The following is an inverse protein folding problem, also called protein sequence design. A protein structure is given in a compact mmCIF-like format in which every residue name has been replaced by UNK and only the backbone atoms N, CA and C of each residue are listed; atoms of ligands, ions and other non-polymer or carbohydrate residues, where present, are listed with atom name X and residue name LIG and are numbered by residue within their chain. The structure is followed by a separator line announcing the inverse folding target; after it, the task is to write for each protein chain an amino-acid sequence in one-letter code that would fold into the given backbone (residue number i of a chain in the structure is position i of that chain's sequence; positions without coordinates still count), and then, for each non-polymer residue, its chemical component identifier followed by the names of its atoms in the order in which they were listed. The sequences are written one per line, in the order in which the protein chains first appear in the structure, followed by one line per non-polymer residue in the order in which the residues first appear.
data_IF_339907239473
#
_entry.id   IF_339907239473
#
_cell.length_a   1.000
_cell.length_b   1.000
_cell.length_c   1.000
_cell.angle_alpha   90.00
_cell.angle_beta   90.00
_cell.angle_gamma   90.00
#
_symmetry.space_group_name_H-M   'P 1'
#
loop_
_entity.id
_entity.type
_entity.pdbx_description
1 polymer ?
#
# COMPACT_ATOMS: atom_id res chain seq x y z
N UNK A 1 -3.72 70.59 25.91
CA UNK A 1 -3.64 68.74 24.61
C UNK A 1 -4.70 67.89 25.03
N UNK A 2 -5.11 66.99 25.17
CA UNK A 2 -6.01 65.88 25.25
C UNK A 2 -5.26 65.00 24.32
N UNK A 3 -4.83 63.82 24.50
CA UNK A 3 -4.37 62.79 23.32
C UNK A 3 -5.57 62.20 23.21
N UNK A 4 -5.66 61.76 22.03
CA UNK A 4 -6.78 61.06 21.10
C UNK A 4 -6.63 59.74 21.52
N UNK A 5 -8.03 59.49 21.16
CA UNK A 5 -8.41 57.88 21.80
C UNK A 5 -8.55 56.99 19.89
N UNK A 6 -7.30 56.74 20.07
CA UNK A 6 -7.37 55.71 19.23
C UNK A 6 -8.02 54.12 19.39
N UNK A 7 -9.66 54.26 18.52
CA UNK A 7 -10.17 53.07 18.66
C UNK A 7 -10.24 52.76 17.12
N UNK A 8 -11.14 51.77 16.66
CA UNK A 8 -10.82 51.40 15.20
C UNK A 8 -10.01 50.75 14.11
N UNK A 9 -9.04 49.75 14.57
CA UNK A 9 -8.97 49.09 13.15
C UNK A 9 -8.75 47.84 13.31
N UNK A 10 -9.35 47.45 14.26
CA UNK A 10 -9.73 45.98 15.04
C UNK A 10 -10.52 44.67 14.51
N UNK A 11 -11.48 45.33 14.53
CA UNK A 11 -13.25 45.02 14.12
C UNK A 11 -13.08 43.82 12.86
N UNK A 12 -12.37 44.64 11.55
CA UNK A 12 -12.47 43.47 9.98
C UNK A 12 -12.57 42.66 10.24
N UNK A 13 -10.54 42.34 10.59
CA UNK A 13 -9.85 40.96 10.84
C UNK A 13 -10.54 39.88 11.33
N UNK A 14 -11.31 40.21 12.76
CA UNK A 14 -11.60 39.61 13.34
C UNK A 14 -12.89 39.28 12.97
N UNK A 15 -13.90 40.34 12.31
CA UNK A 15 -14.81 39.06 11.27
C UNK A 15 -14.60 38.19 10.46
N UNK A 16 -13.25 38.53 10.00
CA UNK A 16 -13.15 37.87 8.60
C UNK A 16 -12.59 36.09 8.96
N UNK A 17 -12.09 36.34 10.69
CA UNK A 17 -11.60 34.96 11.42
C UNK A 17 -12.75 34.33 11.47
N UNK A 18 -14.00 34.69 12.07
CA UNK A 18 -15.40 34.37 12.66
C UNK A 18 -15.82 33.36 11.42
N UNK A 19 -15.88 34.27 10.14
CA UNK A 19 -16.54 33.62 9.54
C UNK A 19 -15.90 32.21 8.48
N UNK A 20 -14.09 32.25 8.23
CA UNK A 20 -13.41 31.88 8.53
C UNK A 20 -13.66 30.10 8.97
N UNK A 21 -13.74 30.44 10.71
CA UNK A 21 -13.94 29.31 11.37
C UNK A 21 -15.19 28.79 11.25
N UNK A 22 -16.37 29.12 11.29
CA UNK A 22 -17.68 28.95 10.51
C UNK A 22 -17.97 28.01 9.13
N UNK A 23 -16.91 28.84 8.53
CA UNK A 23 -17.35 27.41 6.94
C UNK A 23 -16.40 26.64 6.98
N UNK A 24 -15.22 26.61 7.37
CA UNK A 24 -13.88 25.52 7.74
C UNK A 24 -15.30 24.49 8.35
N UNK A 25 -16.11 24.79 9.67
CA UNK A 25 -16.82 24.00 10.66
C UNK A 25 -17.53 22.99 9.34
N UNK A 26 -18.71 24.21 9.11
CA UNK A 26 -19.31 23.74 8.25
C UNK A 26 -19.10 22.89 6.87
N UNK A 27 -17.97 23.49 6.37
CA UNK A 27 -17.27 22.12 5.29
C UNK A 27 -16.54 20.59 5.77
N UNK A 28 -16.74 20.75 7.24
CA UNK A 28 -16.21 19.40 7.97
C UNK A 28 -14.30 19.29 8.24
N UNK A 29 -14.04 20.89 8.22
CA UNK A 29 -12.16 20.93 7.61
C UNK A 29 -12.29 21.17 9.46
N UNK A 30 -12.66 20.67 9.98
CA UNK A 30 -11.73 20.91 11.65
C UNK A 30 -10.78 20.96 11.97
N UNK A 31 -10.05 20.42 11.19
CA UNK A 31 -8.17 20.60 11.34
C UNK A 31 -8.23 22.40 11.38
N UNK A 32 -8.41 23.29 10.07
CA UNK A 32 -8.26 24.19 9.78
C UNK A 32 -8.79 25.21 10.98
N UNK A 33 -9.84 25.06 10.98
CA UNK A 33 -10.80 25.69 12.23
C UNK A 33 -9.67 25.23 13.59
N UNK A 34 -9.76 24.53 13.74
CA UNK A 34 -8.93 23.80 15.45
C UNK A 34 -7.79 25.03 15.80
N UNK A 35 -6.69 24.57 14.44
CA UNK A 35 -5.75 26.16 14.08
C UNK A 35 -5.71 27.49 14.55
N UNK A 36 -6.81 27.70 13.61
CA UNK A 36 -7.43 29.20 13.99
C UNK A 36 -7.78 29.67 15.45
N UNK A 37 -8.62 28.60 15.82
CA UNK A 37 -8.73 29.05 17.02
C UNK A 37 -7.76 28.93 18.35
N UNK A 38 -6.98 28.24 17.97
CA UNK A 38 -5.91 27.58 19.15
C UNK A 38 -4.56 29.03 18.73
N UNK A 39 -4.35 29.68 17.26
CA UNK A 39 -4.13 30.74 17.39
C UNK A 39 -5.06 31.86 17.79
N UNK A 40 -6.29 32.25 18.12
CA UNK A 40 -6.64 33.37 18.92
C UNK A 40 -6.62 32.77 19.88
N UNK A 41 -6.83 31.72 20.74
CA UNK A 41 -6.11 31.10 22.19
C UNK A 41 -4.38 31.94 22.76
N UNK A 42 -3.65 31.56 21.75
CA UNK A 42 -2.65 32.04 21.92
C UNK A 42 -1.99 33.57 21.76
N UNK A 43 -2.59 33.92 21.25
CA UNK A 43 -2.74 35.71 20.97
C UNK A 43 -3.20 36.47 22.09
N UNK A 44 -4.76 36.14 22.33
CA UNK A 44 -5.33 36.57 23.37
C UNK A 44 -5.40 36.30 24.89
N UNK A 45 -5.01 34.98 24.79
CA UNK A 45 -4.95 34.31 26.01
C UNK A 45 -6.31 33.47 26.88
N UNK A 46 -7.57 33.92 25.80
CA UNK A 46 -8.69 33.53 26.09
C UNK A 46 -9.88 33.26 24.85
N UNK A 47 -10.69 32.57 24.93
CA UNK A 47 -11.45 32.44 23.95
C UNK A 47 -13.09 32.86 24.58
N UNK A 48 -13.73 33.48 23.82
CA UNK A 48 -14.83 33.71 23.79
C UNK A 48 -15.77 32.19 24.14
N UNK A 49 -16.82 32.46 24.73
CA UNK A 49 -17.87 31.04 25.18
C UNK A 49 -18.15 30.33 23.60
N UNK A 50 -18.48 31.40 22.75
CA UNK A 50 -19.01 30.29 21.36
C UNK A 50 -17.64 29.51 20.89
N UNK A 51 -16.34 30.32 21.05
CA UNK A 51 -15.26 29.64 20.63
C UNK A 51 -15.01 28.71 21.44
N UNK A 52 -14.92 28.76 22.69
CA UNK A 52 -15.23 27.04 23.82
C UNK A 52 -15.52 26.13 22.86
N UNK A 53 -16.94 26.56 22.94
CA UNK A 53 -17.84 25.54 22.17
C UNK A 53 -16.79 24.96 21.11
N UNK A 54 -16.66 25.82 19.91
CA UNK A 54 -16.24 25.32 18.98
C UNK A 54 -15.03 24.55 18.69
N UNK A 55 -14.29 25.46 20.06
CA UNK A 55 -12.94 24.59 19.95
C UNK A 55 -13.08 22.76 20.60
N UNK A 56 -13.87 22.89 21.70
CA UNK A 56 -13.95 21.43 22.08
C UNK A 56 -14.68 20.68 20.90
N UNK A 57 -15.79 21.52 20.03
CA UNK A 57 -15.95 20.53 18.88
C UNK A 57 -15.18 20.19 17.79
N UNK A 58 -14.07 21.32 17.27
CA UNK A 58 -13.44 20.56 16.66
C UNK A 58 -12.48 19.53 16.87
N UNK A 59 -11.81 19.25 18.20
CA UNK A 59 -10.92 18.46 19.09
C UNK A 59 -11.77 17.52 19.18
N UNK A 60 -13.01 17.39 18.86
CA UNK A 60 -13.72 16.10 19.36
C UNK A 60 -14.03 15.25 17.52
N UNK A 61 -14.00 16.00 16.94
CA UNK A 61 -14.22 15.81 15.11
C UNK A 61 -12.50 15.33 14.91
N UNK A 62 -11.26 15.92 15.65
CA UNK A 62 -10.05 15.65 15.25
C UNK A 62 -9.65 13.92 15.95
N UNK A 63 -10.62 13.71 16.44
CA UNK A 63 -10.06 12.41 17.66
C UNK A 63 -9.47 12.58 18.59
N UNK A 64 -9.02 13.82 19.05
CA UNK A 64 -8.35 14.70 20.39
C UNK A 64 -9.31 14.52 21.54
N UNK A 65 -10.13 12.96 21.56
CA UNK A 65 -10.93 13.16 23.31
C UNK A 65 -10.72 13.23 24.08
N UNK A 66 -9.35 13.06 24.52
CA UNK A 66 -9.23 13.41 25.80
C UNK A 66 -8.84 14.73 26.07
N UNK A 67 -8.23 15.63 25.29
CA UNK A 67 -8.01 16.87 25.50
C UNK A 67 -9.35 17.78 25.16
N UNK A 68 -10.21 17.34 24.42
CA UNK A 68 -11.44 17.98 24.04
C UNK A 68 -12.18 17.57 25.69
N UNK A 69 -11.89 17.21 26.33
CA UNK A 69 -12.84 16.97 27.94
C UNK A 69 -12.12 17.86 28.69
N UNK A 70 -10.93 17.95 28.59
CA UNK A 70 -10.14 18.37 29.78
C UNK A 70 -9.90 20.16 29.41
N UNK A 71 -10.32 20.72 28.29
CA UNK A 71 -10.93 21.99 27.54
C UNK A 71 -12.22 22.24 27.89
N UNK A 72 -12.87 21.34 27.88
CA UNK A 72 -14.56 21.56 28.03
C UNK A 72 -14.65 21.20 29.14
N UNK A 73 -13.86 21.15 30.59
CA UNK A 73 -13.99 20.72 31.93
C UNK A 73 -13.57 22.51 32.15
N UNK A 74 -12.80 22.57 31.89
CA UNK A 74 -12.10 23.90 32.21
C UNK A 74 -12.59 25.02 31.95
N UNK A 75 -13.51 25.31 30.77
CA UNK A 75 -14.44 26.11 29.95
C UNK A 75 -15.54 26.30 30.95
N UNK A 76 -15.91 25.48 31.28
CA UNK A 76 -17.02 25.19 32.08
C UNK A 76 -16.61 25.94 34.04
N UNK A 77 -15.45 25.60 34.57
CA UNK A 77 -15.17 26.19 35.60
C UNK A 77 -14.55 27.36 35.71
N UNK A 78 -14.24 27.65 34.42
CA UNK A 78 -13.93 29.70 34.02
C UNK A 78 -15.39 30.04 33.99
N UNK A 79 -16.72 29.30 33.56
CA UNK A 79 -17.88 30.01 34.07
C UNK A 79 -18.58 29.93 32.70
N UNK A 80 -18.35 29.06 31.71
CA UNK A 80 -19.04 29.14 30.31
C UNK A 80 -19.89 28.03 30.95
N UNK A 81 -21.72 28.28 31.00
CA UNK A 81 -22.41 27.61 31.50
C UNK A 81 -23.35 26.95 29.90
N UNK A 82 -23.04 26.58 28.85
CA UNK A 82 -23.25 26.11 28.23
C UNK A 82 -23.50 24.30 28.40
N UNK A 83 -24.36 23.92 28.08
CA UNK A 83 -25.18 22.55 27.80
C UNK A 83 -24.14 22.05 27.06
N UNK A 84 -23.88 22.71 25.59
CA UNK A 84 -23.44 21.72 24.61
C UNK A 84 -21.82 21.36 25.14
N UNK A 85 -20.77 22.41 26.04
CA UNK A 85 -20.04 22.11 26.73
C UNK A 85 -19.78 20.28 27.41
N UNK A 86 -21.07 20.06 27.91
CA UNK A 86 -20.88 18.72 29.13
C UNK A 86 -21.82 17.99 27.88
N UNK A 87 -22.57 18.33 27.26
CA UNK A 87 -22.80 17.43 25.74
C UNK A 87 -21.26 16.83 25.16
N UNK A 88 -20.73 17.77 24.82
CA UNK A 88 -19.27 17.03 24.06
C UNK A 88 -18.70 16.39 24.87
N UNK A 89 -18.36 16.67 26.43
CA UNK A 89 -18.02 15.57 27.58
C UNK A 89 -18.39 14.43 27.56
N UNK A 90 -19.73 14.01 27.36
CA UNK A 90 -20.14 13.13 27.42
C UNK A 90 -20.08 12.14 25.69
N UNK A 91 -19.86 12.58 24.65
CA UNK A 91 -19.38 12.34 22.98
C UNK A 91 -17.94 11.81 23.67
N UNK A 92 -17.24 12.44 23.74
CA UNK A 92 -15.56 12.20 24.28
C UNK A 92 -15.66 11.09 25.12
N UNK A 93 -15.82 11.40 25.90
CA UNK A 93 -16.44 9.82 27.08
C UNK A 93 -16.69 8.79 26.30
N UNK A 94 -17.80 8.72 25.47
CA UNK A 94 -18.34 7.48 24.82
C UNK A 94 -17.44 7.11 23.91
N UNK A 95 -16.97 7.83 22.93
CA UNK A 95 -15.84 7.29 22.02
C UNK A 95 -14.85 6.77 22.50
N UNK A 96 -13.98 7.27 23.57
CA UNK A 96 -12.66 6.31 24.37
C UNK A 96 -13.31 4.98 24.64
N UNK A 97 -14.89 4.79 25.11
CA UNK A 97 -15.24 3.72 25.65
C UNK A 97 -15.33 3.37 27.25
N UNK A 98 -15.63 4.88 27.57
CA UNK A 98 -15.90 5.26 28.94
C UNK A 98 -17.62 5.36 29.18
N UNK A 99 -17.98 4.36 28.46
CA UNK A 99 -19.67 4.04 28.80
C UNK A 99 -20.91 4.52 29.88
N UNK A 100 -19.83 4.03 31.31
CA UNK A 100 -20.46 4.39 32.16
C UNK A 100 -20.67 6.27 32.67
N UNK A 101 -19.75 6.42 32.45
CA UNK A 101 -19.36 7.80 32.52
C UNK A 101 -19.81 8.85 31.58
N UNK A 102 -20.08 8.63 30.59
CA UNK A 102 -20.78 9.04 29.41
C UNK A 102 -22.48 8.86 29.77
N UNK A 103 -22.85 7.69 29.95
CA UNK A 103 -24.10 7.43 30.39
C UNK A 103 -24.60 8.74 31.76
N UNK A 104 -24.16 8.37 33.29
CA UNK A 104 -24.39 9.35 33.81
C UNK A 104 -24.13 11.09 33.02
N UNK A 105 -22.98 11.58 32.52
CA UNK A 105 -23.94 12.19 31.98
C UNK A 105 -24.89 12.82 30.83
N UNK A 106 -25.68 11.68 30.08
CA UNK A 106 -26.13 12.02 29.50
C UNK A 106 -27.98 12.12 30.05
N UNK A 107 -27.83 11.26 30.96
CA UNK A 107 -29.04 10.87 31.48
C UNK A 107 -29.62 11.63 32.19
N UNK A 108 -29.00 13.09 32.61
CA UNK A 108 -29.71 14.26 33.21
C UNK A 108 -30.40 15.13 32.55
N UNK A 109 -30.58 15.25 30.84
CA UNK A 109 -30.98 16.02 29.88
C UNK A 109 -31.96 15.32 29.02
N UNK A 110 -33.36 14.96 29.03
CA UNK A 110 -34.04 14.26 28.14
C UNK A 110 -33.57 14.97 26.40
N UNK A 111 -33.07 15.73 25.93
CA UNK A 111 -32.88 15.95 24.75
C UNK A 111 -31.65 14.80 24.26
N UNK A 112 -30.97 14.31 25.14
CA UNK A 112 -29.83 13.08 24.67
C UNK A 112 -30.06 11.89 25.58
N UNK A 113 -31.55 11.41 25.21
CA UNK A 113 -31.92 10.23 25.59
C UNK A 113 -31.21 9.25 24.98
N UNK A 114 -31.23 9.50 23.64
CA UNK A 114 -30.35 8.02 23.12
C UNK A 114 -29.28 8.13 22.86
N UNK A 115 -28.49 8.95 22.97
CA UNK A 115 -27.11 9.25 24.02
C UNK A 115 -27.04 7.76 25.31
N UNK A 116 -28.05 8.32 25.86
CA UNK A 116 -27.64 7.58 27.23
C UNK A 116 -28.47 6.01 27.12
N UNK A 117 -28.90 5.92 26.04
CA UNK A 117 -29.61 4.25 25.80
C UNK A 117 -28.39 3.85 25.02
N UNK A 118 -27.20 4.47 24.17
CA UNK A 118 -26.58 4.14 23.65
C UNK A 118 -25.63 3.55 24.68
N UNK A 119 -24.69 4.35 25.60
CA UNK A 119 -23.67 4.47 25.97
C UNK A 119 -24.26 3.30 27.36
N UNK A 120 -25.67 2.98 27.76
CA UNK A 120 -25.98 2.06 28.89
C UNK A 120 -25.85 0.68 27.92
N UNK A 121 -26.53 0.72 26.83
CA UNK A 121 -26.28 -0.37 26.61
C UNK A 121 -24.44 -1.06 25.89
N UNK A 122 -23.74 -0.03 25.34
CA UNK A 122 -22.32 -0.27 25.30
C UNK A 122 -21.83 -0.43 26.53
N UNK A 123 -22.11 -0.14 27.58
CA UNK A 123 -22.01 -0.29 28.69
C UNK A 123 -21.96 -2.16 29.25
N UNK A 124 -23.31 -2.36 29.18
CA UNK A 124 -24.03 -3.51 29.42
C UNK A 124 -23.49 -4.47 28.00
N UNK A 125 -23.04 -4.51 26.98
CA UNK A 125 -21.84 -5.24 26.56
C UNK A 125 -20.39 -4.79 27.01
N UNK A 126 -19.84 -6.01 27.41
CA UNK A 126 -18.28 -6.58 27.62
C UNK A 126 -18.09 -6.25 26.18
N UNK A 127 -17.34 -5.75 25.79
CA UNK A 127 -15.82 -5.46 25.06
C UNK A 127 -15.70 -6.87 25.53
N UNK A 128 -16.31 -7.78 24.73
CA UNK A 128 -15.90 -9.57 24.91
C UNK A 128 -14.35 -9.14 23.78
N UNK A 129 -12.97 -9.25 24.91
CA UNK A 129 -12.42 -9.60 24.24
C UNK A 129 -12.87 -10.91 23.47
N UNK A 130 -13.28 -10.70 22.22
CA UNK A 130 -13.04 -11.33 21.11
C UNK A 130 -11.35 -11.49 21.31
N UNK A 131 -10.97 -12.63 21.86
CA UNK A 131 -9.58 -13.28 21.73
C UNK A 131 -9.77 -13.22 20.41
N UNK A 132 -9.30 -11.84 19.49
CA UNK A 132 -8.49 -11.74 18.53
C UNK A 132 -8.12 -12.68 18.47
N UNK A 133 -7.74 -14.26 17.91
CA UNK A 133 -7.04 -15.48 17.91
C UNK A 133 -6.18 -14.87 17.04
N UNK A 134 -4.47 -14.27 17.35
CA UNK A 134 -4.20 -13.92 16.44
C UNK A 134 -3.91 -14.06 15.43
N UNK A 135 -4.51 -13.33 14.43
CA UNK A 135 -4.66 -13.76 12.99
C UNK A 135 -3.10 -13.70 12.45
N UNK A 136 -2.29 -15.01 12.25
CA UNK A 136 -0.75 -15.04 12.12
C UNK A 136 -1.26 -14.84 10.59
N UNK A 137 -0.33 -13.97 10.00
CA UNK A 137 0.44 -13.60 8.79
C UNK A 137 0.61 -15.10 8.01
N UNK A 138 -0.58 -15.77 6.62
CA UNK A 138 -0.13 -17.08 6.21
C UNK A 138 1.28 -17.70 5.89
N UNK A 139 1.33 -18.61 6.16
CA UNK A 139 3.00 -19.48 5.58
C UNK A 139 2.65 -19.51 4.23
N UNK A 140 3.60 -19.18 3.37
CA UNK A 140 3.51 -19.81 1.71
C UNK A 140 3.41 -20.86 1.75
N UNK A 141 2.32 -21.59 1.37
CA UNK A 141 2.05 -23.33 1.01
C UNK A 141 1.75 -23.21 -0.27
N UNK A 142 1.62 -24.96 -0.35
CA UNK A 142 1.40 -25.59 -2.22
C UNK A 142 0.24 -25.14 -2.17
N UNK A 143 0.06 -24.99 -3.68
CA UNK A 143 -1.80 -24.78 -3.70
C UNK A 143 -2.00 -26.68 -3.76
N UNK A 144 -3.28 -26.98 -3.87
CA UNK A 144 -4.16 -28.06 -4.08
C UNK A 144 -4.59 -27.34 -5.79
N UNK A 145 -5.24 -28.33 -6.31
CA UNK A 145 -5.87 -28.22 -7.79
C UNK A 145 -6.82 -28.97 -8.79
N UNK A 146 -7.71 -28.47 -9.19
CA UNK A 146 -8.64 -29.65 -9.87
C UNK A 146 -9.03 -28.66 -11.50
N UNK A 147 -9.24 -29.40 -12.45
CA UNK A 147 -9.59 -28.79 -13.45
C UNK A 147 -11.12 -30.07 -14.29
N UNK A 148 -11.58 -28.94 -15.05
CA UNK A 148 -12.64 -29.59 -16.08
C UNK A 148 -11.65 -29.45 -16.79
N UNK A 149 -12.22 -30.13 -18.25
CA UNK A 149 -11.91 -29.55 -19.82
C UNK A 149 -12.14 -28.11 -20.32
N UNK A 150 -12.24 -27.59 -19.41
CA UNK A 150 -12.85 -26.16 -19.99
C UNK A 150 -12.23 -25.14 -18.82
N UNK A 151 -12.35 -25.27 -17.43
CA UNK A 151 -11.40 -24.83 -16.10
C UNK A 151 -10.24 -25.28 -15.56
N UNK A 152 -9.94 -24.34 -14.78
CA UNK A 152 -8.71 -24.96 -14.01
C UNK A 152 -9.03 -23.99 -12.18
N UNK A 153 -9.40 -24.96 -11.41
CA UNK A 153 -9.34 -24.64 -10.10
C UNK A 153 -8.60 -24.56 -9.53
N UNK A 154 -7.76 -23.80 -8.69
CA UNK A 154 -6.60 -23.50 -7.28
C UNK A 154 -7.03 -22.65 -6.37
N UNK A 155 -6.71 -23.32 -5.49
CA UNK A 155 -6.83 -23.20 -4.11
C UNK A 155 -5.52 -23.56 -3.27
N UNK A 156 -5.44 -22.03 -2.54
CA UNK A 156 -4.26 -22.01 -1.74
C UNK A 156 -4.64 -22.02 -0.27
N UNK A 157 -4.24 -22.58 0.85
CA UNK A 157 -4.86 -22.66 2.68
C UNK A 157 -3.91 -21.63 3.21
N UNK A 158 -4.56 -20.48 3.18
CA UNK A 158 -4.28 -19.52 3.34
C UNK A 158 -5.03 -18.49 4.32
N UNK A 159 -5.30 -19.11 5.74
CA UNK A 159 -6.30 -18.67 6.84
C UNK A 159 -5.95 -17.21 7.39
N UNK A 160 -7.44 -16.91 6.95
CA UNK A 160 -7.46 -15.07 8.28
C UNK A 160 -6.75 -14.46 7.30
N UNK A 161 -6.65 -14.71 5.94
CA UNK A 161 -6.26 -13.89 4.55
C UNK A 161 -7.80 -12.98 4.84
N UNK A 162 -7.04 -11.78 4.61
CA UNK A 162 -7.86 -10.50 4.17
C UNK A 162 -8.44 -10.03 2.61
N UNK A 163 -9.33 -10.22 1.70
CA UNK A 163 -9.43 -9.77 0.58
C UNK A 163 -8.81 -8.84 0.10
N UNK A 164 -8.64 -7.38 0.97
CA UNK A 164 -7.66 -6.27 1.09
C UNK A 164 -6.25 -7.05 1.18
N UNK A 165 -5.75 -7.53 1.53
CA UNK A 165 -4.10 -8.06 1.20
C UNK A 165 -3.88 -8.95 0.27
N UNK A 166 -4.96 -8.87 -0.49
CA UNK A 166 -4.62 -10.06 -2.04
C UNK A 166 -4.80 -9.12 -3.24
N UNK A 167 -3.40 -9.47 -3.80
CA UNK A 167 -3.47 -8.83 -5.18
C UNK A 167 -3.79 -9.81 -6.21
N UNK A 168 -4.07 -9.96 -7.54
CA UNK A 168 -4.43 -11.42 -8.47
C UNK A 168 -3.85 -10.60 -10.02
N UNK A 169 -2.98 -10.80 -10.52
CA UNK A 169 -2.99 -10.17 -11.81
C UNK A 169 -2.95 -11.67 -12.83
N UNK A 170 -3.64 -11.86 -14.00
CA UNK A 170 -4.04 -13.22 -14.65
C UNK A 170 -3.31 -12.53 -15.82
N UNK A 171 -2.53 -13.62 -16.79
CA UNK A 171 -1.49 -13.30 -17.82
C UNK A 171 -1.98 -14.64 -18.47
N UNK A 172 -1.74 -14.18 -19.78
CA UNK A 172 -1.92 -15.41 -20.85
C UNK A 172 -1.95 -16.86 -20.52
N UNK A 173 -0.66 -17.27 -19.70
CA UNK A 173 0.28 -18.36 -19.47
C UNK A 173 0.83 -18.35 -17.87
N UNK A 174 0.29 -17.01 -17.10
CA UNK A 174 1.08 -16.91 -15.57
C UNK A 174 -0.24 -16.69 -15.10
N UNK A 175 0.14 -16.38 -13.66
CA UNK A 175 -0.74 -16.27 -12.62
C UNK A 175 0.30 -15.19 -11.69
N UNK A 176 0.39 -14.30 -11.18
CA UNK A 176 1.07 -13.29 -10.09
C UNK A 176 0.02 -13.10 -8.83
N UNK A 177 0.51 -13.55 -7.56
CA UNK A 177 0.04 -13.50 -6.72
C UNK A 177 0.62 -12.43 -5.40
N UNK A 178 0.37 -11.33 -5.24
CA UNK A 178 1.28 -10.72 -4.36
C UNK A 178 -0.03 -10.53 -2.98
N UNK A 179 0.30 -11.51 -1.98
CA UNK A 179 -0.34 -11.51 -0.40
C UNK A 179 0.87 -10.33 0.21
N UNK A 180 0.10 -8.37 0.77
CA UNK A 180 0.80 -7.89 1.33
C UNK A 180 -0.49 -7.32 2.61
N UNK A 181 0.13 -7.45 3.71
CA UNK A 181 -0.05 -6.72 5.62
C UNK A 181 0.68 -5.72 5.65
N UNK A 182 2.09 -5.87 5.73
CA UNK A 182 2.96 -4.39 5.35
C UNK A 182 4.12 -5.05 5.32
N UNK A 183 5.38 -4.22 5.31
CA UNK A 183 6.90 -4.24 4.88
C UNK A 183 7.28 -5.91 5.38
N UNK A 184 7.22 -6.25 6.25
CA UNK A 184 7.48 -7.67 6.76
C UNK A 184 6.77 -8.60 6.98
N UNK A 185 5.42 -8.97 6.48
CA UNK A 185 4.64 -9.72 5.95
C UNK A 185 4.23 -9.46 4.89
N UNK A 186 5.06 -9.83 4.09
CA UNK A 186 4.53 -10.33 2.25
C UNK A 186 5.34 -10.75 1.45
N UNK A 187 4.68 -11.76 0.43
CA UNK A 187 5.45 -12.72 -0.26
C UNK A 187 4.50 -12.68 -1.54
N UNK A 188 5.22 -13.09 -2.85
CA UNK A 188 4.40 -13.45 -4.33
C UNK A 188 4.87 -15.04 -4.31
N UNK A 189 4.02 -15.11 -4.90
CA UNK A 189 3.28 -16.33 -5.77
C UNK A 189 3.16 -16.31 -7.61
N UNK A 190 4.15 -17.10 -8.10
CA UNK A 190 4.35 -16.40 -9.38
C UNK A 190 4.22 -18.22 -10.10
N UNK A 191 3.24 -18.56 -10.55
CA UNK A 191 2.35 -19.52 -11.30
C UNK A 191 2.19 -19.55 -12.95
N UNK A 192 3.53 -19.96 -13.38
CA UNK A 192 3.75 -20.28 -15.45
C UNK A 192 2.99 -21.57 -14.90
N UNK A 193 1.80 -21.37 -15.92
CA UNK A 193 0.47 -22.58 -16.26
C UNK A 193 1.07 -23.16 -17.75
N UNK A 194 0.09 -24.43 -17.10
CA UNK A 194 0.84 -25.60 -18.51
C UNK A 194 0.18 -25.32 -19.47
N UNK A 195 -0.43 -24.41 -19.93
CA UNK A 195 -1.46 -23.64 -20.96
C UNK A 195 -2.07 -22.56 -20.92
N UNK A 196 -2.54 -21.74 -22.38
CA UNK A 196 -3.28 -20.58 -22.06
C UNK A 196 -4.76 -20.21 -21.70
N UNK A 197 -4.66 -19.39 -20.75
CA UNK A 197 -6.28 -19.03 -19.83
C UNK A 197 -6.36 -17.68 -20.34
N UNK A 198 -8.17 -17.34 -20.64
CA UNK A 198 -9.10 -16.81 -20.66
C UNK A 198 -8.87 -15.39 -19.37
N UNK A 199 -7.88 -14.15 -19.65
CA UNK A 199 -7.70 -13.70 -18.44
C UNK A 199 -8.92 -12.98 -17.92
N UNK A 200 -9.70 -12.32 -19.19
CA UNK A 200 -11.26 -11.47 -18.24
C UNK A 200 -12.17 -12.18 -17.62
N UNK A 201 -12.24 -13.38 -18.25
CA UNK A 201 -13.23 -14.02 -17.24
C UNK A 201 -12.38 -15.29 -16.27
N UNK A 202 -11.39 -14.97 -15.63
CA UNK A 202 -10.83 -15.78 -14.65
C UNK A 202 -11.52 -14.56 -13.62
N UNK A 203 -11.58 -15.07 -12.16
CA UNK A 203 -11.75 -14.89 -11.11
C UNK A 203 -11.05 -15.16 -10.15
N UNK A 204 -10.98 -14.58 -8.53
CA UNK A 204 -10.56 -15.21 -7.40
C UNK A 204 -11.56 -14.56 -6.13
N UNK A 205 -11.28 -15.57 -5.59
CA UNK A 205 -12.25 -15.15 -3.85
C UNK A 205 -11.57 -15.67 -2.72
N UNK A 206 -11.67 -15.03 -1.60
CA UNK A 206 -10.73 -15.15 -0.37
C UNK A 206 -12.01 -15.13 0.76
N UNK A 207 -12.04 -16.48 1.14
CA UNK A 207 -12.38 -17.38 1.78
C UNK A 207 -11.48 -16.93 3.75
N UNK A 208 -11.94 -17.17 4.45
CA UNK A 208 -11.52 -17.29 5.67
C UNK A 208 -10.29 -18.14 6.11
N UNK A 209 -10.55 -19.28 5.26
CA UNK A 209 -9.29 -20.19 5.08
C UNK A 209 -8.80 -20.47 3.90
N UNK A 210 -9.11 -19.76 3.02
CA UNK A 210 -8.28 -20.59 1.76
C UNK A 210 -8.67 -18.99 0.62
N UNK A 211 -7.71 -18.87 -0.39
CA UNK A 211 -7.48 -18.06 -1.54
C UNK A 211 -7.73 -19.40 -3.07
N UNK A 212 -8.87 -18.65 -3.37
CA UNK A 212 -9.30 -19.42 -4.54
C UNK A 212 -9.09 -18.80 -6.08
N UNK A 213 -8.48 -19.44 -6.96
CA UNK A 213 -8.53 -19.04 -8.39
C UNK A 213 -9.38 -19.87 -9.15
N UNK A 214 -10.27 -19.17 -10.05
CA UNK A 214 -11.12 -19.90 -10.78
C UNK A 214 -10.44 -19.34 -12.08
N UNK A 215 -10.49 -20.39 -12.73
CA UNK A 215 -9.04 -20.12 -14.38
C UNK A 215 -9.67 -20.63 -15.09
N UNK A 216 -9.98 -19.76 -16.67
CA UNK A 216 -10.97 -20.76 -17.91
C UNK A 216 -9.85 -20.66 -19.16
N UNK A 217 -9.68 -22.05 -19.68
CA UNK A 217 -8.84 -22.45 -20.29
C UNK A 217 -9.19 -21.73 -21.99
N UNK A 218 -8.28 -21.22 -22.18
CA UNK A 218 -8.54 -21.22 -23.86
C UNK A 218 -8.65 -22.41 -24.70
N UNK A 219 -7.98 -23.45 -24.43
CA UNK A 219 -7.98 -24.90 -25.33
C UNK A 219 -8.52 -25.81 -24.31
N UNK A 220 -9.75 -26.67 -24.37
CA UNK A 220 -10.56 -26.87 -23.88
C UNK A 220 -9.82 -28.59 -24.00
N UNK A 221 -9.31 -29.07 -22.79
CA UNK A 221 -8.18 -29.88 -23.03
C UNK A 221 -7.92 -30.21 -21.10
N UNK A 222 -7.48 -31.38 -20.79
CA UNK A 222 -7.03 -31.74 -19.50
C UNK A 222 -5.45 -31.39 -19.79
N UNK A 223 -4.91 -30.47 -18.29
CA UNK A 223 -3.73 -30.12 -18.91
C UNK A 223 -3.16 -31.28 -17.72
N UNK A 224 -1.58 -32.05 -18.32
CA UNK A 224 -1.08 -33.12 -17.47
C UNK A 224 -0.35 -32.76 -15.96
N UNK A 225 -0.37 -30.98 -16.12
CA UNK A 225 0.18 -30.35 -14.48
C UNK A 225 -0.21 -29.34 -14.33
N UNK A 226 -0.46 -28.58 -13.39
CA UNK A 226 -0.66 -27.05 -13.12
C UNK A 226 0.73 -25.95 -13.95
N UNK A 227 1.94 -26.64 -13.70
CA UNK A 227 2.94 -25.83 -14.11
C UNK A 227 3.30 -26.47 -15.18
N UNK A 228 3.89 -25.56 -15.89
CA UNK A 228 4.68 -25.97 -17.24
C UNK A 228 5.73 -26.74 -16.82
N UNK A 229 6.16 -27.73 -17.36
CA UNK A 229 7.20 -29.13 -17.00
C UNK A 229 8.34 -28.37 -17.82
N UNK A 230 8.59 -27.59 -18.40
CA UNK A 230 9.71 -27.06 -19.67
C UNK A 230 10.05 -26.12 -18.80
N UNK A 231 9.97 -25.63 -17.38
CA UNK A 231 10.19 -23.78 -17.30
C UNK A 231 11.77 -24.20 -17.02
N UNK A 232 12.66 -23.09 -18.05
CA UNK A 232 14.21 -22.81 -17.55
C UNK A 232 14.37 -23.16 -16.62
N UNK A 233 13.61 -22.21 -15.56
CA UNK A 233 13.83 -21.35 -14.53
C UNK A 233 13.84 -22.63 -13.04
N UNK A 234 13.44 -24.01 -13.48
CA UNK A 234 13.95 -24.44 -12.18
C UNK A 234 14.97 -26.02 -12.72
N UNK A 235 15.55 -25.88 -13.89
CA UNK A 235 16.57 -26.77 -14.23
C UNK A 235 17.73 -26.28 -12.84
N UNK A 236 18.20 -26.82 -12.58
CA UNK A 236 19.53 -26.40 -11.98
C UNK A 236 20.62 -26.43 -12.71
N UNK A 237 20.72 -25.11 -13.39
CA UNK A 237 21.89 -24.45 -14.48
C UNK A 237 23.30 -24.92 -13.60
N UNK A 238 23.95 -25.45 -13.77
CA UNK A 238 25.55 -25.37 -13.31
C UNK A 238 25.54 -24.87 -14.58
N UNK A 239 26.51 -23.82 -14.50
CA UNK A 239 26.94 -22.94 -15.12
C UNK A 239 28.54 -23.74 -15.97
N UNK A 240 28.44 -24.72 -15.30
CA UNK A 240 29.35 -25.77 -16.30
C UNK A 240 28.87 -26.67 -16.77
N UNK A 241 27.99 -27.26 -16.66
CA UNK A 241 27.14 -28.36 -17.91
C UNK A 241 26.72 -27.65 -19.42
N UNK A 242 26.31 -25.93 -18.96
CA UNK A 242 26.22 -25.44 -20.22
C UNK A 242 27.73 -25.13 -20.97
N UNK A 243 28.26 -24.65 -20.02
CA UNK A 243 29.82 -24.31 -20.78
C UNK A 243 30.69 -25.50 -21.50
N UNK A 244 30.23 -26.87 -21.23
CA UNK A 244 30.68 -28.12 -21.64
C UNK A 244 30.15 -28.32 -23.13
N UNK A 245 28.51 -28.10 -23.15
CA UNK A 245 27.98 -27.84 -24.22
C UNK A 245 28.62 -26.71 -25.62
N UNK A 246 29.31 -25.78 -24.98
CA UNK A 246 29.32 -24.53 -25.58
C UNK A 246 31.18 -24.51 -26.23
N UNK A 247 31.69 -25.32 -25.73
CA UNK A 247 33.07 -25.38 -25.99
C UNK A 247 33.10 -26.31 -27.39
N UNK A 248 32.81 -27.48 -27.74
CA UNK A 248 33.42 -27.83 -28.80
C UNK A 248 32.73 -26.71 -30.33
N UNK A 249 31.50 -25.87 -30.13
CA UNK A 249 31.15 -24.97 -31.19
C UNK A 249 31.75 -23.74 -31.13
N UNK A 250 32.27 -23.17 -29.80
CA UNK A 250 32.89 -22.21 -29.88
C UNK A 250 34.55 -22.79 -30.74
N UNK A 251 35.06 -23.83 -30.29
CA UNK A 251 36.15 -24.06 -30.87
C UNK A 251 36.68 -24.15 -32.27
N UNK A 252 35.58 -25.31 -32.81
CA UNK A 252 35.46 -24.90 -33.90
C UNK A 252 34.83 -23.65 -35.35
N UNK A 253 34.63 -22.90 -34.63
CA UNK A 253 34.62 -21.55 -34.77
C UNK A 253 35.35 -20.54 -35.07
N UNK A 254 35.85 -20.72 -33.61
CA UNK A 254 37.39 -19.90 -33.62
C UNK A 254 38.59 -20.59 -34.65
N UNK A 255 38.81 -22.00 -34.75
CA UNK A 255 39.50 -22.63 -35.76
C UNK A 255 39.02 -21.95 -37.09
N UNK A 256 38.48 -21.94 -37.87
CA UNK A 256 37.61 -21.99 -38.99
C UNK A 256 37.84 -20.44 -39.52
N UNK A 257 37.74 -19.28 -38.46
CA UNK A 257 37.87 -17.89 -38.44
C UNK A 257 39.15 -17.63 -38.61
N UNK A 258 40.08 -18.28 -37.71
CA UNK A 258 41.36 -18.05 -37.63
C UNK A 258 42.27 -18.62 -39.27
N UNK A 259 41.83 -19.68 -39.50
CA UNK A 259 42.48 -20.11 -40.54
C UNK A 259 41.80 -18.99 -41.77
N UNK A 260 41.04 -18.41 -42.08
CA UNK A 260 40.45 -17.75 -43.21
C UNK A 260 41.02 -16.74 -42.69
N UNK A 261 41.37 -15.88 -41.83
CA UNK A 261 41.85 -14.80 -41.36
C UNK A 261 43.31 -14.61 -41.59
N UNK A 262 43.83 -15.25 -41.37
CA UNK A 262 45.53 -15.58 -41.96
C UNK A 262 45.44 -16.25 -43.43
N UNK A 263 44.60 -16.95 -44.14
CA UNK A 263 44.59 -17.03 -45.69
C UNK A 263 44.60 -16.08 -46.12
N UNK A 264 43.18 -14.79 -45.83
CA UNK A 264 43.29 -13.46 -46.23
C UNK A 264 44.38 -12.57 -46.40
N UNK A 265 44.84 -12.36 -45.13
CA UNK A 265 46.44 -11.56 -44.89
C UNK A 265 47.28 -12.29 -45.90
N UNK A 266 47.58 -13.31 -45.76
CA UNK A 266 48.99 -13.89 -46.86
C UNK A 266 48.60 -13.38 -48.20
N UNK A 267 47.19 -13.60 -48.98
CA UNK A 267 46.50 -13.21 -49.93
C UNK A 267 46.68 -12.10 -50.29
N UNK A 268 46.42 -11.01 -49.55
CA UNK A 268 46.67 -9.14 -49.84
C UNK A 268 48.27 -9.38 -49.43
N UNK A 269 49.01 -9.56 -48.81
CA UNK A 269 50.66 -9.30 -48.82
C UNK A 269 51.57 -10.06 -49.70
N UNK A 270 50.49 -10.69 -50.81
CA UNK A 270 51.33 -11.37 -52.28
C UNK A 270 50.50 -10.49 -52.96
N UNK A 271 49.43 -10.21 -52.97
CA UNK A 271 49.00 -8.72 -53.98
C UNK A 271 49.79 -7.89 -53.60
N UNK A 272 50.23 -7.04 -52.44
CA UNK A 272 50.97 -6.24 -52.45
C UNK A 272 52.39 -6.30 -53.01
N UNK A 273 52.78 -6.78 -52.45
CA UNK A 273 54.51 -6.83 -52.29
C UNK A 273 54.93 -8.20 -53.49
N UNK A 274 53.47 -8.59 -54.06
CA UNK A 274 54.07 -9.92 -54.81
C UNK A 274 55.32 -11.32 -54.17
N UNK A 275 55.00 -13.01 -54.70
CA UNK A 275 55.25 -13.39 -54.13
C UNK A 275 56.63 -13.40 -53.23
N UNK A 276 56.89 -13.90 -51.94
CA UNK A 276 58.07 -13.57 -51.17
C UNK A 276 59.13 -13.51 -51.92
N UNK A 277 59.40 -15.10 -52.83
CA UNK A 277 60.26 -15.40 -53.46
C UNK A 277 61.53 -13.94 -54.21
N UNK A 278 60.10 -12.92 -54.68
CA UNK A 278 60.12 -12.06 -55.93
C UNK A 278 60.56 -10.96 -54.75
N UNK A 279 60.23 -11.19 -53.59
CA UNK A 279 60.27 -9.88 -52.87
C UNK A 279 62.51 -9.57 -52.83
N UNK A 280 62.68 -11.13 -52.19
CA UNK A 280 63.85 -11.21 -51.73
C UNK A 280 65.09 -10.84 -53.14
N UNK A 281 64.58 -11.31 -53.59
CA UNK A 281 65.26 -11.04 -55.10
C UNK A 281 65.51 -9.25 -55.43
N UNK A 282 64.30 -8.95 -55.25
CA UNK A 282 64.79 -7.42 -55.60
C UNK A 282 65.52 -6.51 -54.65
N UNK A 283 65.43 -6.62 -53.14
CA UNK A 283 66.54 -6.97 -52.01
C UNK A 283 67.75 -6.66 -51.93
N UNK A 284 68.11 -8.10 -52.63
CA UNK A 284 69.70 -8.02 -53.49
C UNK A 284 69.66 -7.79 -54.24
N UNK A 285 69.41 -7.20 -55.00
CA UNK A 285 69.45 -6.28 -56.65
C UNK A 285 69.77 -5.27 -56.20
N UNK A 286 69.10 -4.48 -55.27
CA UNK A 286 69.41 -3.15 -54.84
C UNK A 286 71.05 -2.95 -54.06
N UNK A 287 71.76 -3.86 -53.52
CA UNK A 287 72.96 -3.77 -52.84
C UNK A 287 74.19 -4.11 -53.76
N UNK A 288 74.14 -4.39 -54.96
CA UNK A 288 75.03 -3.77 -55.64
C UNK A 288 75.04 -2.71 -57.00
#
# INVERSE_FOLDING_TARGET
MKPSQNKTTTQPLMQMIDESIIKHINSGNYHISLLHLEQILHENGFLNHNYQIRHVQCLYYVKRYTEAIEYAQKYISEGNPSKDLTFLIGLSLYEIGQYYEAANIFRFNPRWELWYRKAYIMQAYPRNIINKKKIEFPVKSEPTWTQTDDSVTVVFPYPGLLKSEVTVDFYPESVDILIYRNEKQSFSHNIELNGAILTYTCSYSVNHDNLTLELVKVVKSKWPSLYYTDDIREKDYTIQAELQKINPVTTNLLEESEADAILACQKAQEQMFGPPEKRIQRYLKDKD
#
